data_IF_770209063362
#
_entry.id   IF_770209063362
#
_cell.length_a   1.000
_cell.length_b   1.000
_cell.length_c   1.000
_cell.angle_alpha   90.00
_cell.angle_beta   90.00
_cell.angle_gamma   90.00
#
_symmetry.space_group_name_H-M   'P 1'
#
loop_
_entity.id
_entity.type
_entity.pdbx_description
1 polymer ?
#
# COMPACT_ATOMS: atom_id res chain seq x y z
N UNK A 1 -28.89 8.21 18.64
CA UNK A 1 -30.24 8.79 18.64
C UNK A 1 -29.56 9.65 18.09
N UNK A 2 -30.56 10.22 16.81
CA UNK A 2 -30.93 11.30 16.35
C UNK A 2 -31.36 11.62 15.22
N UNK A 3 -32.68 10.92 14.71
CA UNK A 3 -33.28 11.08 13.19
C UNK A 3 -33.62 12.63 13.46
N UNK A 4 -34.07 13.15 12.19
CA UNK A 4 -35.53 14.06 11.49
C UNK A 4 -34.37 15.52 11.13
N UNK A 5 -34.10 15.21 9.93
CA UNK A 5 -34.56 16.74 8.82
C UNK A 5 -35.30 16.19 7.92
N UNK A 6 -36.36 15.84 7.40
CA UNK A 6 -37.23 16.33 6.20
C UNK A 6 -38.23 17.06 6.59
N UNK A 7 -38.19 18.51 5.93
CA UNK A 7 -39.27 18.92 5.48
C UNK A 7 -38.88 20.06 4.94
N UNK A 8 -38.60 20.62 3.72
CA UNK A 8 -38.78 22.41 3.57
C UNK A 8 -39.24 22.06 2.01
N UNK A 9 -40.17 22.88 1.50
CA UNK A 9 -41.23 22.72 0.45
C UNK A 9 -40.62 23.44 -0.90
N UNK A 10 -40.45 23.15 -2.08
CA UNK A 10 -40.84 23.75 -3.39
C UNK A 10 -39.91 24.97 -3.78
N UNK A 11 -39.72 25.17 -5.02
CA UNK A 11 -39.84 25.88 -6.47
C UNK A 11 -39.15 27.19 -6.15
N UNK A 12 -38.11 27.28 -6.53
CA UNK A 12 -37.19 28.56 -7.26
C UNK A 12 -36.11 27.92 -8.60
N UNK A 13 -36.68 28.96 -9.87
CA UNK A 13 -36.32 28.48 -11.27
C UNK A 13 -34.83 29.25 -11.06
N UNK A 14 -34.17 29.08 -11.27
CA UNK A 14 -32.90 29.25 -11.07
C UNK A 14 -31.62 29.25 -12.35
N UNK A 15 -31.58 29.60 -13.34
CA UNK A 15 -30.69 29.47 -14.51
C UNK A 15 -29.02 29.78 -13.61
N UNK A 16 -28.45 28.82 -13.04
CA UNK A 16 -27.20 29.08 -12.78
C UNK A 16 -25.90 28.47 -13.67
N UNK A 17 -25.23 29.76 -14.39
CA UNK A 17 -24.55 28.58 -15.41
C UNK A 17 -23.19 27.89 -14.12
N UNK A 18 -23.37 26.29 -14.73
CA UNK A 18 -21.98 25.23 -14.10
C UNK A 18 -20.89 25.76 -14.05
N UNK A 19 -20.52 26.61 -13.17
CA UNK A 19 -19.06 26.28 -12.65
C UNK A 19 -19.04 25.20 -12.18
N UNK A 20 -17.62 24.38 -13.05
CA UNK A 20 -17.18 23.27 -12.53
C UNK A 20 -17.03 23.60 -10.71
N UNK A 21 -17.74 22.82 -10.21
CA UNK A 21 -17.16 22.90 -8.55
C UNK A 21 -15.85 22.19 -8.79
N UNK A 22 -14.79 22.43 -8.66
CA UNK A 22 -13.65 21.70 -8.32
C UNK A 22 -13.92 21.21 -7.28
N UNK A 23 -13.88 19.82 -7.03
CA UNK A 23 -13.34 19.44 -5.43
C UNK A 23 -12.58 19.71 -5.09
N UNK A 24 -11.99 20.75 -3.91
CA UNK A 24 -10.90 21.32 -3.05
C UNK A 24 -10.47 19.49 -2.25
N UNK A 25 -9.74 18.74 -3.36
CA UNK A 25 -9.28 17.80 -2.83
C UNK A 25 -8.83 18.28 -1.07
N UNK A 26 -8.89 17.78 0.04
CA UNK A 26 -8.28 17.63 1.31
C UNK A 26 -7.47 16.76 1.47
N UNK A 27 -6.55 16.80 0.58
CA UNK A 27 -5.65 15.71 0.72
C UNK A 27 -4.34 16.28 0.68
N UNK A 28 -3.39 15.92 1.93
CA UNK A 28 -2.28 16.14 2.04
C UNK A 28 -1.22 16.44 1.13
N UNK A 29 -0.80 17.92 0.30
CA UNK A 29 -0.14 17.84 -0.43
C UNK A 29 1.56 17.55 -0.36
N UNK A 30 1.43 15.97 -0.44
CA UNK A 30 2.96 15.90 0.08
C UNK A 30 4.13 16.55 -1.13
N UNK A 31 5.18 16.64 0.04
CA UNK A 31 6.16 17.75 -0.78
C UNK A 31 7.13 16.28 -1.27
N UNK A 32 7.30 15.12 -1.12
CA UNK A 32 8.38 13.74 -1.05
C UNK A 32 7.14 13.41 -1.51
N UNK A 33 6.62 12.81 -2.61
CA UNK A 33 6.38 11.52 -3.17
C UNK A 33 6.81 10.34 -3.38
N UNK A 34 8.05 9.87 -3.57
CA UNK A 34 8.84 8.93 -3.65
C UNK A 34 9.03 8.37 -2.71
N UNK A 35 9.25 8.40 -1.13
CA UNK A 35 9.49 8.34 -0.31
C UNK A 35 8.58 8.43 1.01
N UNK A 36 9.10 7.57 1.96
CA UNK A 36 8.60 7.77 3.32
C UNK A 36 9.86 8.17 4.39
N UNK A 37 9.04 8.82 5.42
CA UNK A 37 10.01 9.38 6.59
C UNK A 37 9.39 8.78 7.76
N UNK A 38 10.85 7.44 8.57
CA UNK A 38 10.31 6.61 9.68
C UNK A 38 11.29 7.29 10.91
N UNK A 39 10.61 7.19 12.00
CA UNK A 39 11.17 7.31 12.99
C UNK A 39 12.57 6.44 13.30
N UNK A 40 13.65 6.72 13.65
CA UNK A 40 14.67 5.74 13.84
C UNK A 40 15.52 6.91 14.55
N UNK A 41 15.94 6.02 16.08
CA UNK A 41 16.94 6.58 16.95
C UNK A 41 16.88 8.74 17.10
N UNK A 42 15.77 8.60 17.33
CA UNK A 42 15.26 10.16 17.48
C UNK A 42 15.19 11.11 16.57
N UNK A 43 15.67 10.60 15.06
CA UNK A 43 15.30 11.28 14.02
C UNK A 43 14.42 10.57 13.09
N UNK A 44 13.88 11.22 11.58
CA UNK A 44 13.22 10.97 10.82
C UNK A 44 14.23 10.13 9.56
N UNK A 45 14.28 9.40 9.03
CA UNK A 45 15.10 9.00 8.13
C UNK A 45 14.21 8.23 7.22
N UNK A 46 14.76 8.97 5.89
CA UNK A 46 14.00 8.88 4.66
C UNK A 46 14.34 7.64 3.82
N UNK A 47 13.51 6.69 3.65
CA UNK A 47 13.53 5.54 2.79
C UNK A 47 12.67 5.83 1.34
N UNK A 48 13.42 5.63 0.31
CA UNK A 48 12.92 5.46 -0.89
C UNK A 48 12.05 4.11 -1.32
N UNK A 49 10.72 4.29 -1.83
CA UNK A 49 10.30 3.31 -2.27
C UNK A 49 11.04 2.10 -2.83
N UNK A 50 11.23 2.51 -4.26
CA UNK A 50 12.63 1.83 -4.95
C UNK A 50 13.30 0.76 -4.40
N UNK A 51 13.88 1.46 -2.85
CA UNK A 51 14.68 0.93 -2.56
C UNK A 51 14.50 -0.26 -1.57
N UNK A 52 13.01 -0.49 -1.16
CA UNK A 52 12.50 -1.57 -0.15
C UNK A 52 12.16 -2.50 -1.07
N UNK A 53 13.09 -3.54 -0.58
CA UNK A 53 12.65 -5.22 -1.39
C UNK A 53 11.19 -5.09 -0.31
N UNK A 54 10.61 -5.73 0.81
CA UNK A 54 10.07 -6.42 1.74
C UNK A 54 9.81 -5.45 3.12
N UNK A 55 8.51 -5.51 3.62
CA UNK A 55 8.39 -5.25 5.09
C UNK A 55 8.12 -6.45 5.66
N UNK A 56 8.47 -6.42 6.92
CA UNK A 56 7.81 -7.93 8.11
C UNK A 56 7.57 -7.08 9.40
N UNK A 57 5.96 -7.36 9.72
CA UNK A 57 5.41 -6.67 10.50
C UNK A 57 5.59 -7.85 12.07
N UNK A 58 5.97 -7.64 12.85
CA UNK A 58 6.15 -8.69 14.45
C UNK A 58 5.57 -7.71 15.56
N UNK A 59 4.57 -8.05 15.58
CA UNK A 59 3.33 -7.30 17.10
C UNK A 59 3.49 -5.40 16.17
N UNK A 60 3.79 -4.62 17.51
CA UNK A 60 3.81 -3.14 16.93
C UNK A 60 4.86 -2.70 16.37
N UNK A 61 5.97 -3.48 16.04
CA UNK A 61 6.99 -3.65 15.21
C UNK A 61 6.94 -3.85 13.61
N UNK A 62 7.66 -3.06 12.57
CA UNK A 62 7.71 -3.48 11.01
C UNK A 62 9.29 -3.25 10.84
N UNK A 63 9.86 -4.36 10.63
CA UNK A 63 11.32 -4.38 9.93
C UNK A 63 10.93 -4.30 8.31
N UNK A 64 12.07 -2.98 7.75
CA UNK A 64 11.98 -2.50 6.41
C UNK A 64 12.68 -3.07 6.44
N UNK A 65 13.03 -3.66 5.03
CA UNK A 65 14.40 -3.93 4.51
C UNK A 65 13.93 -3.39 2.61
N UNK A 66 15.75 -3.17 2.82
CA UNK A 66 16.10 -2.41 1.46
C UNK A 66 17.11 -3.22 0.84
N UNK A 67 18.03 -2.84 -0.16
CA UNK A 67 18.95 -3.16 -0.95
C UNK A 67 20.02 -2.66 0.34
N UNK A 68 20.36 -2.17 1.08
CA UNK A 68 21.48 -1.28 1.29
C UNK A 68 21.38 -1.62 2.97
N UNK A 69 20.05 -2.07 3.81
CA UNK A 69 19.84 -1.64 5.30
C UNK A 69 18.50 -2.17 5.56
N UNK A 70 18.69 -2.16 6.92
CA UNK A 70 17.24 -2.48 7.39
C UNK A 70 17.36 -1.94 8.58
N UNK A 71 16.04 -1.62 8.87
CA UNK A 71 15.47 -0.96 9.92
C UNK A 71 14.30 -1.12 10.37
N UNK A 72 14.17 -1.44 11.53
CA UNK A 72 12.99 -1.64 12.67
C UNK A 72 12.63 -0.69 13.17
N UNK A 73 11.04 -0.38 13.12
CA UNK A 73 10.19 1.24 13.34
C UNK A 73 9.06 0.28 14.20
N UNK A 74 8.64 1.21 15.40
CA UNK A 74 7.43 1.17 16.08
C UNK A 74 6.32 1.29 15.71
N UNK A 75 6.07 0.79 14.19
CA UNK A 75 4.69 0.91 13.68
C UNK A 75 4.28 -0.14 13.31
N UNK A 76 3.47 -0.54 12.71
CA UNK A 76 2.33 -2.03 12.53
C UNK A 76 1.94 -1.70 11.34
N UNK A 77 1.95 -3.21 10.75
CA UNK A 77 2.71 -3.29 9.00
C UNK A 77 1.34 -2.44 8.64
N UNK A 78 0.20 -2.09 9.07
CA UNK A 78 -1.28 -1.53 8.62
C UNK A 78 -1.12 -0.30 7.95
N UNK A 79 0.25 0.91 8.95
CA UNK A 79 0.10 1.78 8.96
C UNK A 79 1.14 1.74 7.69
N UNK A 80 2.17 1.23 7.53
CA UNK A 80 2.72 1.02 6.18
C UNK A 80 2.18 0.45 4.51
N UNK A 81 0.64 -0.01 5.06
CA UNK A 81 0.19 -0.43 4.05
C UNK A 81 -0.63 0.33 3.27
N UNK A 82 -1.03 1.23 4.51
CA UNK A 82 -1.67 2.60 4.21
C UNK A 82 -0.43 4.07 3.53
N UNK A 83 0.33 3.64 3.83
CA UNK A 83 1.38 4.72 3.66
C UNK A 83 2.03 4.47 2.07
N UNK A 84 2.44 3.04 1.66
CA UNK A 84 2.60 3.34 0.81
C UNK A 84 1.90 2.53 -0.61
N UNK A 85 2.81 2.97 -1.87
CA UNK A 85 2.04 2.98 -3.21
C UNK A 85 1.25 1.93 -3.65
N UNK A 86 0.24 1.69 -3.51
CA UNK A 86 -0.61 0.02 -3.59
C UNK A 86 -0.96 -0.14 -4.95
N UNK A 87 -0.07 0.62 -5.72
CA UNK A 87 0.15 0.37 -7.28
C UNK A 87 1.92 -0.42 -7.06
N UNK A 88 2.97 -0.32 -6.52
CA UNK A 88 4.03 -1.00 -6.07
C UNK A 88 4.28 -1.88 -5.40
N UNK A 89 3.57 -1.71 -4.61
CA UNK A 89 3.42 -2.84 -2.94
C UNK A 89 2.64 -3.54 -2.95
N UNK A 90 2.15 -4.91 -2.41
CA UNK A 90 1.03 -6.01 -2.28
C UNK A 90 1.58 -6.40 -0.48
N UNK A 91 0.84 -6.53 -0.14
CA UNK A 91 0.63 -7.30 1.29
C UNK A 91 0.38 -9.04 0.77
N UNK A 92 1.34 -9.73 1.30
CA UNK A 92 1.16 -11.06 0.46
C UNK A 92 1.23 -12.33 1.87
N UNK A 93 1.67 -11.60 3.18
CA UNK A 93 0.80 -12.47 4.15
C UNK A 93 0.80 -11.70 5.61
N UNK A 94 -0.12 -12.11 6.65
CA UNK A 94 -0.55 -11.43 7.91
C UNK A 94 0.75 -10.61 8.22
N UNK A 95 1.95 -10.94 8.03
CA UNK A 95 2.92 -10.31 8.57
C UNK A 95 4.19 -9.76 7.33
N UNK A 96 3.66 -10.12 5.79
CA UNK A 96 4.79 -9.52 4.98
C UNK A 96 3.90 -9.05 4.03
N UNK A 97 4.57 -7.58 3.89
CA UNK A 97 4.17 -6.39 2.14
C UNK A 97 5.97 -6.94 1.78
N UNK A 98 5.22 -6.96 0.75
CA UNK A 98 6.75 -6.84 -0.25
C UNK A 98 6.61 -5.75 -1.68
N UNK A 99 7.60 -5.18 -2.19
CA UNK A 99 7.97 -4.66 -3.78
C UNK A 99 7.30 -5.32 -5.13
N UNK A 100 6.82 -5.33 -5.49
CA UNK A 100 5.88 -5.77 -6.87
C UNK A 100 7.22 -6.66 -7.74
N UNK A 101 7.76 -5.21 -7.95
CA UNK A 101 8.91 -5.55 -8.87
C UNK A 101 10.45 -6.04 -8.40
N UNK A 102 10.28 -6.08 -7.42
CA UNK A 102 11.49 -6.90 -6.69
C UNK A 102 10.95 -8.73 -6.68
N UNK A 103 10.13 -9.54 -6.58
CA UNK A 103 9.82 -10.49 -6.80
C UNK A 103 10.15 -11.14 -7.96
N UNK A 104 10.86 -12.11 -7.86
CA UNK A 104 11.64 -12.95 -8.60
C UNK A 104 11.19 -14.39 -9.11
N UNK A 105 10.50 -14.44 -8.34
CA UNK A 105 9.82 -15.86 -8.48
C UNK A 105 8.41 -15.94 -7.46
N UNK A 106 7.64 -16.97 -7.70
CA UNK A 106 6.26 -16.99 -7.52
C UNK A 106 6.11 -18.60 -7.12
N UNK A 107 6.50 -19.21 -6.06
CA UNK A 107 5.42 -20.22 -5.79
C UNK A 107 4.25 -20.53 -5.07
N UNK A 108 3.88 -21.42 -4.69
CA UNK A 108 2.59 -21.71 -4.08
C UNK A 108 2.70 -21.42 -2.68
N UNK A 109 3.85 -21.39 -2.10
CA UNK A 109 4.05 -21.31 -0.42
C UNK A 109 5.10 -20.04 -0.11
N UNK A 110 5.64 -19.23 -0.84
CA UNK A 110 6.66 -18.75 -0.99
C UNK A 110 6.57 -17.99 -2.37
N UNK A 111 7.45 -16.30 -1.96
CA UNK A 111 8.11 -15.55 -2.85
C UNK A 111 8.98 -15.46 -3.18
N UNK A 112 9.90 -15.41 -3.86
CA UNK A 112 11.74 -14.86 -4.04
C UNK A 112 11.64 -13.40 -4.03
N UNK A 113 12.27 -12.85 -3.08
CA UNK A 113 12.40 -11.39 -3.61
C UNK A 113 14.08 -10.90 -2.80
N UNK A 114 14.36 -10.36 -4.02
CA UNK A 114 15.58 -10.54 -3.89
C UNK A 114 16.48 -11.92 -3.41
N UNK A 115 17.33 -12.25 -2.72
CA UNK A 115 17.82 -13.21 -2.16
C UNK A 115 17.07 -13.88 -1.16
N UNK A 116 15.58 -13.39 -0.45
CA UNK A 116 14.98 -13.81 0.18
C UNK A 116 13.54 -15.22 0.06
N UNK A 117 13.21 -15.94 0.91
CA UNK A 117 11.83 -16.10 1.11
C UNK A 117 10.90 -16.25 1.36
N UNK A 118 10.19 -15.34 1.16
CA UNK A 118 8.80 -14.66 1.21
C UNK A 118 7.76 -15.58 1.70
N UNK A 119 7.00 -15.71 2.86
CA UNK A 119 5.95 -16.83 2.93
C UNK A 119 4.75 -15.62 2.47
N UNK A 120 4.18 -16.41 1.46
CA UNK A 120 2.53 -16.30 0.95
C UNK A 120 1.66 -16.68 1.46
N UNK A 121 0.51 -16.05 1.85
CA UNK A 121 -1.04 -16.60 2.17
C UNK A 121 -1.99 -17.40 0.94
N UNK A 122 -2.49 -18.46 0.81
CA UNK A 122 -3.47 -18.86 -0.12
C UNK A 122 -4.20 -17.61 -0.93
N UNK A 123 -4.55 -16.74 -0.27
CA UNK A 123 -5.41 -15.67 -0.61
C UNK A 123 -4.85 -14.31 -1.27
N UNK A 124 -3.42 -13.97 -0.75
CA UNK A 124 -2.82 -13.57 -1.48
C UNK A 124 -2.15 -14.09 -2.82
N UNK A 125 -1.54 -15.44 -2.70
CA UNK A 125 -1.17 -16.19 -3.62
C UNK A 125 -2.06 -16.11 -4.83
N UNK A 126 -3.43 -16.28 -4.82
CA UNK A 126 -4.11 -16.42 -5.45
C UNK A 126 -4.83 -14.48 -6.55
N UNK A 127 -4.83 -13.78 -5.44
CA UNK A 127 -4.49 -12.33 -6.12
C UNK A 127 -3.55 -11.89 -6.58
N UNK A 128 -2.45 -12.11 -6.25
CA UNK A 128 -1.31 -11.97 -6.78
C UNK A 128 -1.05 -12.85 -8.12
N UNK A 129 -1.33 -14.01 -8.16
CA UNK A 129 -1.58 -14.69 -9.78
C UNK A 129 -2.78 -14.01 -11.05
N UNK A 130 -3.78 -13.17 -10.29
CA UNK A 130 -4.62 -13.00 -11.22
C UNK A 130 -4.35 -11.69 -12.00
N UNK A 131 -3.07 -10.88 -11.27
CA UNK A 131 -2.70 -9.49 -11.51
C UNK A 131 -1.40 -9.63 -12.17
N UNK A 132 -0.63 -10.70 -12.87
CA UNK A 132 0.44 -11.16 -13.15
C UNK A 132 0.16 -11.83 -15.04
N UNK A 133 0.74 -11.39 -15.67
CA UNK A 133 0.48 -11.68 -17.27
C UNK A 133 1.71 -12.60 -17.29
N UNK A 134 1.10 -14.11 -17.87
CA UNK A 134 1.76 -15.29 -17.92
C UNK A 134 2.10 -15.45 -19.28
N UNK A 135 3.03 -15.99 -19.69
CA UNK A 135 3.31 -16.51 -21.43
C UNK A 135 3.91 -18.03 -20.77
N UNK A 136 3.24 -19.06 -21.50
CA UNK A 136 3.47 -20.31 -21.47
C UNK A 136 1.98 -20.31 -20.61
N UNK A 137 0.94 -21.77 -21.05
CA UNK A 137 -0.44 -22.41 -20.28
C UNK A 137 -0.15 -23.01 -19.33
N UNK A 138 -0.90 -23.10 -18.65
CA UNK A 138 -1.20 -24.92 -17.81
C UNK A 138 -1.65 -24.99 -18.79
N UNK A 139 -0.68 -25.79 -19.64
CA UNK A 139 -1.63 -27.20 -20.11
C UNK A 139 -1.75 -28.26 -18.87
N UNK A 140 -2.86 -28.34 -18.57
CA UNK A 140 -3.81 -29.59 -18.60
C UNK A 140 -4.44 -30.19 -19.91
#
# INVERSE_FOLDING_TARGET
MNELIESARRNGNGKGNGYPVTKISNEPKLLIKDAIFVRHDGSLVKVRFQEILWLKGDGNYTTLVTKDFELSVRNILKDFEEALPQLEFMRVHKSYIVRLEEILAINTRELRVGDEFIPIGRTYYQKLLEGVHKLGGDHH
#
